data_IF_009273098824
#
_entry.id   IF_009273098824
#
_cell.length_a   1.000
_cell.length_b   1.000
_cell.length_c   1.000
_cell.angle_alpha   90.00
_cell.angle_beta   90.00
_cell.angle_gamma   90.00
#
_symmetry.space_group_name_H-M   'P 1'
#
loop_
_entity.id
_entity.type
_entity.pdbx_description
1 polymer ?
#
# COMPACT_ATOMS: atom_id res chain seq x y z
N UNK A 1 -8.86 -18.08 -5.05
CA UNK A 1 -9.90 -16.70 -4.44
C UNK A 1 -10.76 -16.75 -4.23
N UNK A 2 -11.88 -17.80 -3.91
CA UNK A 2 -12.97 -18.06 -3.48
C UNK A 2 -12.98 -17.99 -2.33
N UNK A 3 -12.25 -18.73 -1.10
CA UNK A 3 -11.76 -18.25 0.02
C UNK A 3 -11.21 -17.21 0.58
N UNK A 4 -10.82 -16.36 -0.43
CA UNK A 4 -10.35 -14.88 -0.38
C UNK A 4 -11.86 -13.90 -0.11
N UNK A 5 -12.42 -14.50 -0.93
CA UNK A 5 -13.77 -13.86 -1.08
C UNK A 5 -14.73 -13.57 0.35
N UNK A 6 -14.67 -15.36 0.48
CA UNK A 6 -15.54 -15.48 1.24
C UNK A 6 -14.96 -15.34 3.43
N UNK A 7 -13.87 -15.17 3.25
CA UNK A 7 -13.35 -15.80 4.61
C UNK A 7 -13.11 -13.63 4.99
N UNK A 8 -13.80 -13.64 6.15
CA UNK A 8 -13.72 -12.23 6.74
C UNK A 8 -12.46 -11.62 6.98
N UNK A 9 -11.54 -12.07 7.39
CA UNK A 9 -10.25 -11.80 8.27
C UNK A 9 -8.98 -11.46 6.80
N UNK A 10 -9.56 -11.78 5.16
CA UNK A 10 -9.13 -11.43 4.34
C UNK A 10 -8.83 -10.29 3.74
N UNK A 11 -7.84 -10.17 3.33
CA UNK A 11 -8.03 -8.17 2.55
C UNK A 11 -7.38 -8.79 0.66
N UNK A 12 -7.99 -8.46 0.36
CA UNK A 12 -7.66 -8.20 -1.47
C UNK A 12 -6.06 -8.38 -1.64
N UNK A 13 -4.70 -8.37 -0.86
CA UNK A 13 -3.77 -8.52 -0.81
C UNK A 13 -3.42 -10.62 -1.17
N UNK A 14 -4.55 -11.60 -0.28
CA UNK A 14 -4.55 -12.51 -0.75
C UNK A 14 -5.06 -13.50 -2.03
N UNK A 15 -5.75 -12.31 -2.69
CA UNK A 15 -5.70 -12.77 -4.25
C UNK A 15 -4.93 -13.11 -4.91
N UNK A 16 -5.03 -14.51 -6.12
CA UNK A 16 -3.85 -14.91 -6.68
C UNK A 16 -3.72 -13.54 -7.61
N UNK A 17 -4.04 -12.74 -8.54
CA UNK A 17 -3.67 -11.59 -9.36
C UNK A 17 -2.46 -10.88 -8.64
N UNK A 18 -2.30 -11.19 -7.00
CA UNK A 18 -0.65 -10.57 -6.88
C UNK A 18 0.21 -11.03 -7.33
N UNK A 19 -0.26 -12.78 -7.04
CA UNK A 19 1.36 -13.25 -7.59
C UNK A 19 1.82 -12.72 -9.37
N UNK A 20 0.84 -12.45 -9.76
CA UNK A 20 1.47 -12.04 -11.44
C UNK A 20 1.45 -10.34 -11.19
N UNK A 21 1.18 -10.05 -10.35
CA UNK A 21 1.04 -8.33 -10.67
C UNK A 21 3.37 -8.47 -9.77
N UNK A 22 3.38 -9.14 -8.88
CA UNK A 22 4.71 -9.14 -8.64
C UNK A 22 5.69 -9.96 -9.45
N UNK A 23 5.14 -11.17 -9.76
CA UNK A 23 6.44 -12.09 -10.58
C UNK A 23 6.72 -10.97 -12.25
N UNK A 24 5.56 -10.41 -12.68
CA UNK A 24 5.88 -9.64 -14.21
C UNK A 24 6.53 -8.51 -13.58
N UNK A 25 6.14 -7.55 -12.83
CA UNK A 25 6.79 -6.46 -12.19
C UNK A 25 8.00 -6.62 -11.83
N UNK A 26 8.06 -7.24 -10.94
CA UNK A 26 9.51 -7.14 -10.09
C UNK A 26 10.58 -8.42 -10.56
N UNK A 27 10.41 -9.65 -11.03
CA UNK A 27 10.82 -10.90 -11.05
C UNK A 27 11.08 -11.76 -9.83
N UNK A 28 10.30 -11.46 -8.85
CA UNK A 28 10.00 -11.71 -7.77
C UNK A 28 9.64 -13.42 -7.68
N UNK A 29 10.00 -14.55 -6.96
CA UNK A 29 9.64 -15.58 -7.15
C UNK A 29 8.42 -15.73 -5.43
N UNK A 30 7.23 -16.19 -6.11
CA UNK A 30 6.01 -15.78 -5.65
C UNK A 30 5.94 -17.48 -4.71
N UNK A 31 5.19 -17.75 -3.72
CA UNK A 31 5.10 -19.02 -2.94
C UNK A 31 3.55 -18.54 -2.08
N UNK A 32 2.77 -19.45 -2.36
CA UNK A 32 1.32 -19.56 -1.77
C UNK A 32 1.08 -20.65 -0.76
N UNK A 33 1.58 -20.87 0.39
CA UNK A 33 0.95 -21.78 1.08
C UNK A 33 -0.36 -21.98 1.45
N UNK A 34 -0.96 -22.93 1.34
CA UNK A 34 -2.45 -23.31 1.43
C UNK A 34 -2.35 -24.58 2.62
N UNK A 35 -3.38 -24.55 3.10
CA UNK A 35 -3.74 -25.31 3.84
C UNK A 35 -5.30 -26.19 3.35
N UNK A 36 -5.33 -27.31 3.57
CA UNK A 36 -6.65 -27.70 3.31
C UNK A 36 -7.48 -28.93 4.08
N UNK A 37 -8.78 -28.78 4.52
CA UNK A 37 -9.47 -29.47 5.22
C UNK A 37 -9.72 -31.08 4.52
N UNK A 38 -10.30 -32.14 5.24
CA UNK A 38 -10.27 -33.69 4.70
C UNK A 38 -10.96 -33.55 3.20
N UNK A 39 -12.07 -32.54 3.52
CA UNK A 39 -12.81 -32.75 1.78
C UNK A 39 -11.59 -32.40 0.82
N UNK A 40 -10.41 -31.88 1.34
CA UNK A 40 -9.86 -30.83 0.42
C UNK A 40 -10.46 -29.52 -0.20
N UNK A 41 -11.00 -28.89 0.41
CA UNK A 41 -11.45 -27.55 0.95
C UNK A 41 -10.10 -26.79 1.10
N UNK A 42 -10.05 -25.13 0.75
CA UNK A 42 -9.16 -24.18 1.81
C UNK A 42 -9.91 -23.76 2.52
N UNK A 43 -8.93 -24.29 3.83
CA UNK A 43 -9.16 -23.38 5.01
C UNK A 43 -7.94 -22.71 6.07
N UNK A 44 -6.86 -22.32 5.05
CA UNK A 44 -5.77 -21.15 5.33
C UNK A 44 -5.04 -20.87 3.91
N UNK A 45 -4.41 -19.91 3.58
CA UNK A 45 -3.90 -19.56 2.88
C UNK A 45 -2.02 -18.53 3.67
N UNK A 46 -1.08 -18.45 3.00
CA UNK A 46 -0.30 -17.52 3.48
C UNK A 46 0.55 -17.27 1.83
N UNK A 47 0.19 -15.98 1.40
CA UNK A 47 1.20 -15.62 0.45
C UNK A 47 2.69 -15.38 0.87
N UNK A 48 3.51 -15.74 0.11
CA UNK A 48 4.80 -15.37 0.45
C UNK A 48 6.07 -14.60 -0.75
N UNK A 49 6.66 -13.73 -1.14
CA UNK A 49 6.97 -13.23 -1.88
C UNK A 49 9.26 -13.30 -1.29
N UNK A 50 9.67 -14.09 -2.10
CA UNK A 50 11.12 -14.53 -1.78
C UNK A 50 11.50 -13.59 -2.35
N UNK A 51 12.51 -12.18 -1.35
CA UNK A 51 13.54 -10.80 -1.88
C UNK A 51 14.96 -11.90 -1.81
N UNK A 52 15.91 -11.61 -2.66
CA UNK A 52 17.31 -12.06 -2.57
C UNK A 52 17.91 -11.26 -2.99
N UNK A 53 18.86 -10.23 -2.41
CA UNK A 53 19.58 -9.37 -3.31
C UNK A 53 21.14 -9.66 -2.12
N UNK A 54 21.84 -8.91 -2.89
CA UNK A 54 23.45 -8.47 -2.39
C UNK A 54 23.30 -7.42 -1.42
N UNK A 55 22.35 -6.46 -1.81
CA UNK A 55 22.38 -5.15 -1.05
C UNK A 55 21.76 -5.75 0.03
N UNK A 56 20.43 -6.30 0.46
CA UNK A 56 19.05 -6.25 1.33
C UNK A 56 19.35 -7.66 1.97
N UNK A 57 20.17 -9.05 1.18
CA UNK A 57 19.95 -9.64 2.24
C UNK A 57 18.97 -11.14 0.99
N UNK A 58 18.81 -11.95 1.98
CA UNK A 58 18.18 -13.32 1.70
C UNK A 58 16.94 -13.46 2.68
N UNK A 59 15.80 -13.52 2.67
CA UNK A 59 14.33 -12.53 3.39
C UNK A 59 12.81 -13.29 2.09
N UNK A 60 12.34 -13.36 3.30
CA UNK A 60 10.50 -13.06 2.46
C UNK A 60 9.47 -12.59 3.23
N UNK A 61 8.68 -11.75 2.56
CA UNK A 61 7.70 -10.93 3.55
C UNK A 61 5.99 -11.34 2.57
N UNK A 62 4.82 -11.38 3.61
CA UNK A 62 4.00 -12.32 3.07
C UNK A 62 3.29 -11.25 1.75
N UNK A 63 3.58 -9.99 1.43
CA UNK A 63 3.43 -8.84 0.57
C UNK A 63 4.66 -8.09 0.49
N UNK A 64 5.57 -7.67 0.12
CA UNK A 64 6.21 -7.26 -0.23
C UNK A 64 5.20 -5.44 -0.69
N UNK A 65 5.44 -4.17 -0.30
CA UNK A 65 5.06 -3.31 -1.07
C UNK A 65 3.78 -3.07 -0.38
N UNK A 66 2.80 -3.65 0.43
CA UNK A 66 1.59 -3.18 0.95
C UNK A 66 1.77 -3.38 2.57
N UNK A 67 0.58 -3.29 3.18
CA UNK A 67 0.38 -3.08 4.50
C UNK A 67 -0.09 -4.55 4.85
N UNK A 68 -0.92 -5.61 4.65
CA UNK A 68 -1.11 -6.28 4.39
C UNK A 68 -1.09 -7.71 3.61
N UNK A 69 -1.40 -8.82 4.06
CA UNK A 69 -1.38 -10.10 3.60
C UNK A 69 -0.75 -11.24 4.24
N UNK A 70 -1.14 -11.22 5.25
CA UNK A 70 -0.20 -12.13 6.26
C UNK A 70 -1.11 -13.66 6.36
N UNK A 71 -0.98 -14.05 7.46
CA UNK A 71 -2.00 -15.52 7.37
C UNK A 71 -3.26 -15.44 7.37
N UNK A 72 -4.43 -15.88 6.74
CA UNK A 72 -5.56 -15.94 7.00
C UNK A 72 -5.61 -17.67 6.95
N UNK A 73 -6.74 -17.94 7.94
CA UNK A 73 -6.86 -19.31 8.45
C UNK A 73 -8.44 -19.15 8.74
N UNK A 74 -8.92 -20.32 8.96
CA UNK A 74 -10.13 -20.55 9.74
C UNK A 74 -9.78 -20.82 10.89
N UNK A 75 -8.61 -21.00 11.45
CA UNK A 75 -8.36 -21.46 13.23
C UNK A 75 -6.99 -20.92 13.37
N UNK A 76 -6.80 -21.55 14.93
CA UNK A 76 -5.81 -21.02 15.32
C UNK A 76 -4.47 -22.33 15.09
N UNK A 77 -4.98 -23.53 15.13
CA UNK A 77 -4.26 -24.55 14.66
C UNK A 77 -3.94 -24.53 13.06
N UNK A 78 -4.60 -23.95 12.47
CA UNK A 78 -4.32 -23.88 10.78
C UNK A 78 -3.07 -22.85 10.85
N UNK A 79 -3.66 -21.57 11.49
CA UNK A 79 -2.76 -20.40 11.06
C UNK A 79 -1.07 -20.75 11.92
N UNK A 80 -1.30 -21.86 13.10
CA UNK A 80 0.11 -22.15 13.23
C UNK A 80 0.61 -23.16 12.37
N UNK A 81 0.08 -23.94 12.04
CA UNK A 81 0.39 -24.83 10.62
C UNK A 81 1.35 -24.42 9.76
N UNK A 82 0.72 -23.08 9.32
CA UNK A 82 1.46 -22.46 7.89
C UNK A 82 2.12 -21.65 8.39
N UNK A 83 2.59 -21.00 9.79
CA UNK A 83 3.46 -19.93 10.57
C UNK A 83 4.85 -21.03 10.45
N UNK A 84 4.69 -22.43 10.97
CA UNK A 84 5.55 -23.20 10.69
C UNK A 84 5.99 -23.44 9.68
N UNK A 85 5.47 -23.69 8.74
CA UNK A 85 5.32 -24.36 7.58
C UNK A 85 6.01 -23.06 7.12
N UNK A 86 6.06 -22.19 6.82
CA UNK A 86 6.71 -20.52 6.21
C UNK A 86 8.34 -20.92 6.88
N UNK A 87 8.41 -20.96 8.13
CA UNK A 87 9.53 -21.03 9.02
C UNK A 87 10.45 -22.46 8.43
N UNK A 88 9.89 -23.38 8.69
CA UNK A 88 10.71 -24.46 7.59
C UNK A 88 10.88 -24.05 6.24
N UNK A 89 10.16 -23.29 5.24
CA UNK A 89 10.57 -23.12 4.39
C UNK A 89 11.80 -22.21 4.25
N UNK A 90 11.77 -20.91 5.27
CA UNK A 90 12.84 -20.33 5.30
C UNK A 90 14.00 -20.55 5.67
N UNK A 91 14.01 -21.88 6.49
CA UNK A 91 15.44 -22.57 7.15
C UNK A 91 15.60 -22.83 5.84
N UNK A 92 15.23 -24.05 5.42
CA UNK A 92 15.52 -24.62 3.82
C UNK A 92 16.74 -24.14 3.22
N UNK A 93 16.15 -22.17 3.10
CA UNK A 93 16.28 -20.96 1.85
C UNK A 93 17.16 -20.52 2.02
N UNK A 94 17.67 -21.15 3.73
CA UNK A 94 19.14 -19.83 4.13
C UNK A 94 18.78 -18.50 4.28
N UNK A 95 16.93 -18.34 4.62
CA UNK A 95 16.76 -16.75 4.47
C UNK A 95 17.56 -16.36 6.42
N UNK A 96 16.83 -14.98 6.08
CA UNK A 96 17.57 -14.40 7.55
C UNK A 96 16.40 -14.20 8.01
N UNK A 97 15.03 -13.94 7.69
CA UNK A 97 13.87 -13.93 8.55
C UNK A 97 12.66 -13.92 7.67
N UNK A 98 11.48 -14.31 7.74
CA UNK A 98 10.24 -13.81 7.71
C UNK A 98 9.76 -12.65 8.27
N UNK A 99 8.74 -12.30 7.25
CA UNK A 99 7.90 -10.50 7.62
C UNK A 99 6.56 -10.76 6.85
N UNK A 100 5.35 -11.17 8.13
CA UNK A 100 4.24 -11.64 7.93
C UNK A 100 3.12 -10.04 8.28
N UNK A 101 2.55 -9.86 7.42
CA UNK A 101 1.80 -8.19 7.52
C UNK A 101 0.45 -8.43 7.92
N UNK A 102 -0.04 -8.58 9.05
CA UNK A 102 -1.23 -8.51 10.13
C UNK A 102 -1.63 -7.62 10.33
N UNK A 103 -2.79 -7.41 10.33
CA UNK A 103 -3.93 -6.40 10.76
C UNK A 103 -4.06 -6.65 12.88
N UNK A 104 -3.73 -7.63 12.95
CA UNK A 104 -4.40 -8.22 14.03
C UNK A 104 -3.16 -8.93 14.84
N UNK A 105 -2.89 -8.88 16.17
CA UNK A 105 -2.13 -9.47 16.84
C UNK A 105 -2.08 -11.64 16.87
N UNK A 106 -2.20 -11.91 15.80
CA UNK A 106 -2.58 -13.56 15.70
C UNK A 106 -1.29 -14.03 15.93
N UNK A 107 0.18 -14.09 16.26
CA UNK A 107 0.89 -14.77 16.79
C UNK A 107 1.75 -14.70 17.81
N UNK A 108 1.08 -14.92 19.18
CA UNK A 108 1.66 -14.35 20.30
C UNK A 108 2.51 -14.80 20.72
N UNK A 109 4.24 -13.81 20.95
CA UNK A 109 5.09 -14.17 21.64
C UNK A 109 5.80 -14.51 20.00
N UNK A 110 5.94 -14.52 18.98
CA UNK A 110 6.62 -14.18 17.68
C UNK A 110 7.00 -12.63 18.23
N UNK A 111 8.43 -12.08 17.12
CA UNK A 111 8.83 -11.20 17.08
C UNK A 111 7.92 -10.20 16.41
N UNK A 112 7.45 -9.06 17.12
CA UNK A 112 6.37 -8.12 16.18
C UNK A 112 7.02 -6.58 16.57
N UNK A 113 6.98 -5.68 15.39
CA UNK A 113 6.51 -4.64 15.50
C UNK A 113 5.44 -4.17 14.89
N UNK A 114 5.01 -3.02 15.96
CA UNK A 114 3.59 -2.22 16.23
C UNK A 114 4.02 -0.92 15.48
N UNK A 115 4.95 -0.23 15.56
CA UNK A 115 5.18 1.36 15.02
C UNK A 115 4.58 1.74 13.88
N UNK A 116 3.53 0.78 13.02
CA UNK A 116 2.57 1.50 12.13
C UNK A 116 1.00 1.33 12.52
N UNK A 117 0.61 2.16 12.20
CA UNK A 117 -0.88 2.13 12.07
C UNK A 117 -1.68 2.25 10.41
N UNK A 118 -2.29 1.66 10.31
CA UNK A 118 -3.43 1.74 9.00
C UNK A 118 -4.42 2.88 9.59
N UNK A 119 -4.78 4.07 8.63
CA UNK A 119 -5.83 5.13 8.62
C UNK A 119 -6.93 4.80 8.00
N UNK A 120 -7.81 4.33 9.27
CA UNK A 120 -9.44 4.08 8.16
C UNK A 120 -10.57 5.04 8.48
N UNK A 121 -11.30 5.08 7.56
CA UNK A 121 -12.40 6.00 7.93
C UNK A 121 -13.73 5.13 7.75
N UNK A 122 -14.77 5.57 8.38
CA UNK A 122 -15.87 4.68 8.28
C UNK A 122 -16.79 5.71 7.75
N UNK A 123 -17.12 5.44 6.24
CA UNK A 123 -17.95 6.19 5.23
C UNK A 123 -19.41 5.93 5.49
N UNK A 124 -20.03 7.39 5.32
CA UNK A 124 -21.59 7.06 5.62
C UNK A 124 -21.80 6.64 4.21
N UNK A 125 -23.37 6.61 4.46
CA UNK A 125 -24.61 5.77 3.33
C UNK A 125 -24.29 6.60 1.93
N UNK A 126 -23.99 8.26 1.76
CA UNK A 126 -24.10 9.27 0.95
C UNK A 126 -23.05 9.75 1.21
N UNK A 127 -22.42 10.73 -0.42
CA UNK A 127 -21.52 11.72 -0.55
C UNK A 127 -21.88 13.11 0.33
N UNK A 128 -23.50 13.35 0.40
CA UNK A 128 -23.95 14.54 0.96
C UNK A 128 -23.45 14.36 2.23
N UNK A 129 -23.81 13.12 2.79
CA UNK A 129 -23.14 12.89 4.48
C UNK A 129 -22.17 13.28 4.89
N UNK A 130 -21.39 12.04 4.01
CA UNK A 130 -19.76 12.97 4.28
C UNK A 130 -19.35 14.14 3.88
N UNK A 131 -19.50 14.92 2.98
CA UNK A 131 -19.35 16.13 3.08
C UNK A 131 -19.67 17.00 4.17
N UNK A 132 -21.02 16.73 4.93
CA UNK A 132 -21.63 17.35 5.71
C UNK A 132 -20.61 16.98 7.12
N UNK A 133 -20.39 15.94 6.90
CA UNK A 133 -19.47 15.12 8.35
C UNK A 133 -18.00 15.87 8.41
N UNK A 134 -17.60 16.62 7.23
CA UNK A 134 -16.18 17.45 7.48
C UNK A 134 -15.72 18.95 7.82
N UNK A 135 -15.33 19.05 8.89
CA UNK A 135 -15.20 20.46 9.31
C UNK A 135 -15.21 21.30 8.16
N UNK A 136 -15.94 22.64 8.54
CA UNK A 136 -16.02 24.07 7.85
C UNK A 136 -14.40 24.58 6.90
N UNK A 137 -13.05 24.16 7.88
CA UNK A 137 -11.66 24.27 7.30
C UNK A 137 -11.50 23.41 6.16
N UNK A 138 -11.78 22.00 6.28
CA UNK A 138 -11.61 21.10 5.32
C UNK A 138 -12.47 21.53 3.74
N UNK A 139 -13.58 21.72 4.23
CA UNK A 139 -14.75 21.89 3.45
C UNK A 139 -13.73 23.45 2.11
N UNK A 140 -13.47 23.98 3.18
CA UNK A 140 -12.51 25.46 2.66
C UNK A 140 -11.31 24.64 1.88
N UNK A 141 -10.55 24.29 2.03
CA UNK A 141 -9.26 23.93 1.60
C UNK A 141 -9.68 22.54 0.35
N UNK A 142 -10.93 22.22 -0.14
CA UNK A 142 -11.46 21.28 -1.21
C UNK A 142 -11.81 22.75 -2.20
N UNK A 143 -12.86 23.14 -1.51
CA UNK A 143 -12.74 24.41 -2.34
C UNK A 143 -12.15 25.19 -3.07
N UNK A 144 -10.99 25.69 -2.35
CA UNK A 144 -9.90 26.40 -2.82
C UNK A 144 -9.36 25.80 -4.15
N UNK A 145 -9.17 24.45 -4.28
CA UNK A 145 -8.71 23.61 -5.36
C UNK A 145 -9.74 24.00 -6.69
N UNK A 146 -11.18 23.96 -6.15
CA UNK A 146 -11.58 24.13 -7.39
C UNK A 146 -11.92 25.18 -7.71
N UNK A 147 -11.46 26.48 -6.92
CA UNK A 147 -11.42 28.22 -7.25
C UNK A 147 -10.44 28.12 -8.35
N UNK A 148 -9.22 27.45 -8.19
CA UNK A 148 -7.94 27.66 -8.57
C UNK A 148 -8.04 26.80 -9.91
N UNK A 149 -10.04 26.26 -10.28
CA UNK A 149 -10.15 25.86 -12.01
C UNK A 149 -9.66 24.59 -11.74
N UNK A 150 -9.07 23.97 -10.70
CA UNK A 150 -8.61 22.45 -10.80
C UNK A 150 -9.34 21.21 -10.81
N UNK A 151 -9.69 20.49 -11.83
CA UNK A 151 -10.43 19.47 -11.92
C UNK A 151 -9.91 18.07 -11.63
N UNK A 152 -10.63 16.93 -11.24
CA UNK A 152 -10.43 15.80 -10.59
C UNK A 152 -10.72 14.57 -11.61
N UNK A 153 -10.08 13.82 -12.07
CA UNK A 153 -10.95 12.32 -13.13
C UNK A 153 -10.62 11.50 -12.77
N UNK A 154 -11.38 10.46 -12.28
CA UNK A 154 -11.50 9.02 -12.21
C UNK A 154 -11.57 7.91 -13.35
N UNK A 155 -9.98 7.50 -13.49
CA UNK A 155 -9.85 6.31 -14.76
C UNK A 155 -8.98 5.29 -14.59
N UNK A 156 -8.56 4.78 -15.91
CA UNK A 156 -7.77 3.12 -15.70
C UNK A 156 -6.63 3.64 -16.41
N UNK A 157 -6.13 2.41 -17.27
CA UNK A 157 -5.21 2.48 -17.68
C UNK A 157 -4.92 3.96 -18.63
N UNK A 158 -5.79 4.94 -19.10
CA UNK A 158 -5.54 6.19 -19.93
C UNK A 158 -5.04 7.64 -18.64
N UNK A 159 -5.70 7.16 -17.62
CA UNK A 159 -4.81 7.87 -16.63
C UNK A 159 -2.74 7.35 -15.77
N UNK A 160 -2.75 6.94 -16.28
CA UNK A 160 -1.67 5.58 -15.56
C UNK A 160 -0.26 7.04 -16.25
N UNK A 161 -0.31 7.03 -17.00
CA UNK A 161 0.74 8.65 -17.81
C UNK A 161 0.54 9.26 -16.79
N UNK A 162 -0.40 10.18 -16.71
CA UNK A 162 -0.33 11.52 -15.55
C UNK A 162 -0.39 11.10 -14.28
N UNK A 163 -0.84 9.72 -13.77
CA UNK A 163 0.09 9.04 -12.59
C UNK A 163 1.12 8.89 -12.21
N UNK A 164 1.86 8.55 -13.30
CA UNK A 164 3.45 7.77 -13.12
C UNK A 164 4.22 9.15 -12.61
N UNK A 165 3.76 10.06 -14.03
CA UNK A 165 4.40 11.41 -13.95
C UNK A 165 4.20 12.14 -12.53
N UNK A 166 3.32 12.75 -11.90
CA UNK A 166 2.79 13.22 -10.50
C UNK A 166 3.34 12.71 -9.42
N UNK A 167 3.60 10.78 -9.05
CA UNK A 167 3.85 10.31 -8.41
C UNK A 167 5.91 10.12 -8.59
N UNK A 168 6.13 9.82 -9.72
CA UNK A 168 7.46 10.17 -9.93
C UNK A 168 8.33 11.05 -9.64
N UNK A 169 7.59 12.32 -9.99
CA UNK A 169 8.32 13.73 -9.26
C UNK A 169 8.34 13.22 -7.99
N UNK A 170 7.29 13.37 -7.10
CA UNK A 170 7.31 13.48 -6.04
C UNK A 170 8.06 12.19 -4.82
N UNK A 171 8.10 11.15 -5.35
CA UNK A 171 8.99 10.00 -4.65
C UNK A 171 10.79 10.74 -4.95
N UNK A 172 11.28 11.23 -6.14
CA UNK A 172 12.13 11.74 -6.66
C UNK A 172 12.57 12.79 -5.10
N UNK A 173 11.22 14.11 -5.26
CA UNK A 173 11.34 15.09 -4.66
C UNK A 173 11.54 14.80 -2.59
N UNK A 174 10.96 13.32 -2.75
CA UNK A 174 11.19 12.63 -1.18
C UNK A 174 12.24 11.91 -0.82
N UNK A 175 13.48 11.76 -2.09
CA UNK A 175 14.32 11.15 -2.13
C UNK A 175 13.96 9.61 -1.72
N UNK A 176 12.96 8.99 -2.17
CA UNK A 176 12.90 7.76 -2.12
C UNK A 176 12.62 7.11 -3.66
N UNK A 177 13.23 5.89 -3.83
CA UNK A 177 13.25 4.91 -5.47
C UNK A 177 11.76 5.29 -5.43
N UNK A 178 11.33 4.97 -7.24
CA UNK A 178 10.06 5.17 -7.81
C UNK A 178 9.86 3.78 -8.28
N UNK A 179 8.73 3.18 -8.28
CA UNK A 179 8.02 1.74 -8.66
C UNK A 179 8.25 2.06 -10.34
N UNK A 180 8.02 0.98 -11.34
CA UNK A 180 7.95 1.19 -13.03
C UNK A 180 6.43 1.57 -13.13
N UNK A 181 6.26 2.40 -13.95
CA UNK A 181 5.39 2.28 -14.82
C UNK A 181 4.50 0.89 -15.19
N UNK A 182 5.26 -0.36 -15.34
CA UNK A 182 5.14 -1.43 -15.38
C UNK A 182 4.06 -1.85 -14.26
N UNK A 183 4.66 -1.93 -13.06
CA UNK A 183 4.20 -2.45 -12.32
C UNK A 183 2.55 -1.84 -11.66
N UNK A 184 2.41 -0.63 -12.05
CA UNK A 184 0.84 -0.01 -11.65
C UNK A 184 0.59 0.00 -12.99
N UNK A 185 0.44 -0.57 -14.08
CA UNK A 185 -0.34 -1.07 -15.30
C UNK A 185 -0.60 -2.62 -15.05
N UNK A 186 0.50 -3.55 -14.75
CA UNK A 186 -0.08 -4.92 -14.47
C UNK A 186 -0.84 -4.65 -12.71
N UNK A 187 -1.25 -3.77 -12.10
CA UNK A 187 -2.40 -3.93 -10.88
C UNK A 187 -3.90 -3.19 -11.89
N UNK A 188 -3.41 -2.30 -12.76
CA UNK A 188 -4.96 -1.97 -13.51
C UNK A 188 -5.11 -3.34 -14.46
N UNK A 189 -4.45 -4.15 -15.06
CA UNK A 189 -4.65 -5.02 -15.97
C UNK A 189 -5.42 -6.56 -15.09
N UNK A 190 -4.70 -6.42 -14.08
CA UNK A 190 -5.05 -7.87 -13.11
C UNK A 190 -6.39 -7.52 -12.16
N UNK A 191 -6.73 -6.19 -11.97
CA UNK A 191 -7.44 -5.87 -11.26
C UNK A 191 -8.72 -4.60 -11.78
N UNK A 192 -9.08 -4.85 -13.12
CA UNK A 192 -9.83 -3.80 -13.98
C UNK A 192 -11.01 -2.99 -13.23
N UNK A 193 -11.67 -3.99 -12.61
CA UNK A 193 -13.05 -3.55 -12.01
C UNK A 193 -12.89 -2.91 -10.27
N UNK A 194 -11.57 -3.44 -10.16
CA UNK A 194 -11.71 -3.22 -8.57
C UNK A 194 -10.47 -2.25 -8.70
N UNK A 195 -9.43 -1.83 -9.57
CA UNK A 195 -8.41 -0.75 -9.51
C UNK A 195 -8.31 0.46 -10.15
N UNK A 196 -8.38 1.98 -9.76
CA UNK A 196 -8.59 2.68 -10.73
C UNK A 196 -7.67 4.03 -9.90
N UNK A 197 -7.55 4.64 -10.98
CA UNK A 197 -6.63 6.19 -10.78
C UNK A 197 -7.70 7.17 -10.82
N UNK A 198 -7.07 8.35 -9.77
CA UNK A 198 -7.64 9.57 -10.07
C UNK A 198 -6.97 10.40 -9.59
N UNK A 199 -6.99 11.62 -11.03
CA UNK A 199 -5.67 12.61 -11.26
C UNK A 199 -6.37 13.77 -11.17
N UNK A 200 -5.89 15.10 -10.62
CA UNK A 200 -6.36 16.37 -10.49
C UNK A 200 -5.33 16.97 -11.27
N UNK A 201 -6.12 17.68 -12.21
CA UNK A 201 -4.82 18.87 -13.43
C UNK A 201 -5.60 20.19 -13.24
N UNK A 202 -4.39 20.82 -13.28
CA UNK A 202 -4.75 22.08 -13.27
C UNK A 202 -5.74 22.83 -14.54
N UNK A 203 -6.28 23.87 -14.75
CA UNK A 203 -6.80 24.48 -15.79
C UNK A 203 -6.36 24.56 -16.96
N UNK A 204 -5.34 24.36 -17.41
CA UNK A 204 -4.26 24.27 -18.56
C UNK A 204 -3.81 22.76 -18.69
N UNK A 205 -4.37 22.20 -18.00
CA UNK A 205 -4.61 20.25 -18.24
C UNK A 205 -3.02 19.73 -17.75
N UNK A 206 -2.14 20.27 -16.63
CA UNK A 206 -1.49 20.02 -16.27
C UNK A 206 -1.41 19.28 -15.23
N UNK A 207 -1.35 17.30 -14.91
CA UNK A 207 -1.60 16.84 -13.59
C UNK A 207 -0.37 17.19 -12.61
N UNK A 208 -1.48 17.53 -11.16
CA UNK A 208 -0.69 17.98 -10.09
C UNK A 208 -0.97 16.83 -8.63
N UNK A 209 -1.75 16.17 -8.47
CA UNK A 209 -2.09 15.01 -8.01
C UNK A 209 -2.69 14.07 -8.36
N UNK A 210 -2.30 12.93 -8.15
CA UNK A 210 -2.75 11.72 -8.33
C UNK A 210 -2.37 10.59 -7.17
N UNK A 211 -3.59 9.67 -6.95
CA UNK A 211 -3.47 8.51 -6.12
C UNK A 211 -3.91 7.40 -7.13
N UNK A 212 -4.12 6.12 -7.21
CA UNK A 212 -4.14 4.70 -7.37
C UNK A 212 -4.88 4.32 -6.00
N UNK A 213 -6.32 3.66 -6.18
CA UNK A 213 -7.16 3.18 -5.48
C UNK A 213 -7.52 1.57 -5.87
N UNK A 214 -7.67 0.70 -4.62
CA UNK A 214 -8.44 -0.62 -5.02
C UNK A 214 -9.26 -1.12 -4.02
N UNK A 215 -10.44 -1.55 -4.67
CA UNK A 215 -11.75 -1.61 -3.75
C UNK A 215 -11.39 -3.27 -3.63
N UNK A 216 -12.20 -3.75 -2.51
CA UNK A 216 -11.96 -4.91 -2.04
C UNK A 216 -13.34 -5.30 -1.17
N UNK A 217 -14.47 -5.83 -1.31
CA UNK A 217 -15.75 -6.31 -0.82
C UNK A 217 -16.18 -4.54 -0.37
N UNK A 218 -15.94 -4.30 1.03
CA UNK A 218 -16.68 -2.98 1.26
C UNK A 218 -15.84 -1.66 1.73
N UNK A 219 -14.54 -2.18 1.43
CA UNK A 219 -13.23 -1.56 1.84
C UNK A 219 -12.55 -0.77 0.41
N UNK A 220 -12.45 0.91 0.16
CA UNK A 220 -11.70 0.90 -1.09
C UNK A 220 -9.94 1.81 -0.17
N UNK A 221 -9.19 1.02 -0.52
CA UNK A 221 -7.69 1.53 -0.03
C UNK A 221 -7.02 2.72 -1.02
N UNK A 222 -6.42 3.41 -1.03
CA UNK A 222 -5.39 4.04 -1.56
C UNK A 222 -4.19 4.22 -1.10
N UNK A 223 -3.55 2.70 -1.73
CA UNK A 223 -2.05 2.47 -1.72
C UNK A 223 -0.90 3.61 -1.54
N UNK A 224 -1.24 4.25 -2.75
CA UNK A 224 -0.24 5.55 -3.59
C UNK A 224 -1.12 6.86 -3.77
N UNK A 225 -0.84 8.14 -2.66
CA UNK A 225 -1.18 9.50 -3.34
C UNK A 225 -0.11 9.82 -3.60
N UNK A 226 -0.20 10.94 -4.61
CA UNK A 226 1.01 11.85 -4.58
C UNK A 226 0.30 13.06 -4.85
N UNK A 227 1.42 14.41 -4.37
CA UNK A 227 0.96 15.57 -4.99
C UNK A 227 2.16 16.66 -5.48
N UNK A 228 2.07 17.23 -6.67
CA UNK A 228 3.50 17.98 -6.61
C UNK A 228 3.18 19.56 -5.59
N UNK A 229 4.91 19.08 -4.75
CA UNK A 229 4.57 20.60 -3.77
C UNK A 229 4.61 21.64 -4.19
N UNK A 230 4.79 22.30 -5.40
CA UNK A 230 4.91 23.93 -6.19
C UNK A 230 3.32 23.79 -6.22
N UNK A 231 2.20 23.11 -6.07
CA UNK A 231 1.19 23.35 -5.49
C UNK A 231 0.31 23.11 -4.85
N UNK A 232 0.95 22.69 -3.50
CA UNK A 232 0.41 22.49 -2.54
C UNK A 232 -0.66 23.11 -2.06
N UNK A 233 0.24 24.86 -2.14
CA UNK A 233 -0.70 26.02 -1.61
C UNK A 233 -2.35 25.79 -2.21
N UNK A 234 -2.56 25.25 -3.27
CA UNK A 234 -3.65 25.30 -3.98
C UNK A 234 -4.86 24.25 -3.48
N UNK A 235 -4.17 23.10 -2.95
CA UNK A 235 -4.91 22.30 -2.31
C UNK A 235 -5.56 21.18 -3.46
N UNK A 236 -4.44 20.47 -3.97
CA UNK A 236 -4.69 19.63 -5.47
C UNK A 236 -4.57 18.01 -4.48
N UNK A 237 -4.13 17.80 -3.50
CA UNK A 237 -4.02 16.53 -2.66
C UNK A 237 -5.51 16.82 -1.63
N UNK A 238 -6.44 18.27 -1.45
CA UNK A 238 -7.38 17.77 -0.80
C UNK A 238 -8.90 17.94 -1.38
N UNK A 239 -8.46 18.03 -3.40
CA UNK A 239 -9.31 17.75 -4.00
C UNK A 239 -9.36 16.46 -4.57
N UNK A 240 -8.38 16.32 -4.88
CA UNK A 240 -8.02 14.32 -4.70
C UNK A 240 -8.57 13.58 -3.92
N UNK A 241 -8.71 13.32 -2.34
CA UNK A 241 -8.89 12.80 -1.17
C UNK A 241 -10.43 13.22 -1.41
N UNK A 242 -11.33 14.27 -1.51
CA UNK A 242 -12.80 14.40 -1.41
C UNK A 242 -13.02 14.03 -3.03
N UNK A 243 -12.38 14.13 -3.92
CA UNK A 243 -12.86 13.00 -5.33
C UNK A 243 -13.32 11.81 -4.78
N UNK A 244 -11.79 10.86 -4.57
CA UNK A 244 -11.99 9.42 -4.19
C UNK A 244 -12.72 8.98 -3.01
N UNK A 245 -12.72 9.79 -2.02
CA UNK A 245 -14.05 9.33 -0.70
C UNK A 245 -15.31 9.87 -1.42
N UNK A 246 -15.47 10.54 -1.66
CA UNK A 246 -17.10 10.91 -2.49
C UNK A 246 -17.47 9.78 -3.63
N UNK A 247 -16.57 8.95 -4.64
CA UNK A 247 -16.38 8.01 -5.27
C UNK A 247 -17.34 6.82 -4.49
N UNK A 248 -15.88 6.61 -3.29
CA UNK A 248 -16.02 5.35 -2.16
C UNK A 248 -17.47 5.17 -1.64
N UNK A 249 -18.79 6.70 -1.03
CA UNK A 249 -19.69 6.48 -1.20
C UNK A 249 -20.85 6.01 -2.09
N UNK A 250 -20.23 7.01 -3.21
CA UNK A 250 -21.10 6.64 -4.59
C UNK A 250 -21.39 5.02 -5.00
N UNK A 251 -19.86 4.37 -4.85
CA UNK A 251 -19.70 3.34 -4.90
C UNK A 251 -20.07 1.92 -4.05
N UNK A 252 -20.91 2.48 -2.97
CA UNK A 252 -21.37 1.49 -1.96
C UNK A 252 -20.13 0.99 -0.69
N UNK A 253 -18.82 0.95 -1.23
CA UNK A 253 -18.06 1.22 0.10
C UNK A 253 -18.64 1.69 1.29
N UNK A 254 -17.88 0.73 2.32
CA UNK A 254 -18.14 1.90 3.55
C UNK A 254 -16.92 1.53 4.53
N UNK A 255 -15.64 1.43 3.78
CA UNK A 255 -14.61 1.67 4.64
C UNK A 255 -13.47 2.63 3.58
N UNK A 256 -13.58 3.36 4.23
CA UNK A 256 -12.13 4.05 3.39
C UNK A 256 -10.52 3.71 4.39
N UNK A 257 -9.82 3.16 3.67
CA UNK A 257 -7.98 2.94 3.94
C UNK A 257 -7.50 3.90 3.29
N UNK A 258 -6.94 4.91 4.16
CA UNK A 258 -5.82 5.95 3.66
C UNK A 258 -4.53 5.35 3.57
N UNK A 259 -4.31 3.77 4.20
CA UNK A 259 -2.81 2.96 4.27
C UNK A 259 -2.66 3.93 5.16
N UNK A 260 -0.79 3.35 5.54
CA UNK A 260 0.13 3.20 6.43
C UNK A 260 0.28 4.44 7.00
N UNK A 261 0.68 5.41 8.35
CA UNK A 261 0.81 5.74 8.76
C UNK A 261 1.88 5.61 9.80
N UNK A 262 3.16 6.61 9.98
CA UNK A 262 3.46 6.80 11.42
C UNK A 262 2.86 7.36 12.57
N UNK A 263 2.16 7.35 13.65
CA UNK A 263 1.48 7.97 14.71
C UNK A 263 2.40 8.87 15.09
N UNK A 264 1.17 10.43 15.20
CA UNK A 264 2.17 11.72 15.51
C UNK A 264 2.93 12.24 14.04
N UNK A 265 3.18 11.94 13.30
CA UNK A 265 3.58 12.36 11.67
C UNK A 265 2.45 12.90 11.00
N UNK A 266 3.38 13.51 10.14
CA UNK A 266 2.65 14.80 8.92
C UNK A 266 1.33 14.04 8.45
N UNK A 267 1.38 12.37 7.83
CA UNK A 267 0.83 12.20 6.88
C UNK A 267 -0.38 11.59 7.72
N UNK A 268 0.17 10.62 9.30
CA UNK A 268 -1.24 10.74 10.20
C UNK A 268 -2.15 11.89 10.12
N UNK A 269 -1.55 13.22 10.72
CA UNK A 269 -2.35 14.27 10.70
C UNK A 269 -3.08 14.89 9.64
N UNK A 270 -2.85 14.26 8.53
CA UNK A 270 -3.10 14.89 7.36
C UNK A 270 -4.58 13.79 7.02
N UNK A 271 -4.15 12.42 7.98
CA UNK A 271 -5.51 11.28 7.45
C UNK A 271 -6.56 11.68 8.90
N UNK A 272 -5.97 12.24 9.92
CA UNK A 272 -6.95 12.24 10.70
C UNK A 272 -7.98 13.43 10.60
N UNK A 273 -7.26 14.35 9.84
CA UNK A 273 -8.11 15.51 9.91
C UNK A 273 -9.41 15.37 9.03
N UNK A 274 -9.60 14.22 8.34
CA UNK A 274 -10.35 13.49 7.18
C UNK A 274 -11.47 13.18 8.31
N UNK A 275 -11.49 12.34 9.37
CA UNK A 275 -12.04 11.80 10.70
C UNK A 275 -11.53 10.24 10.62
N UNK A 276 -10.11 9.90 9.59
CA UNK A 276 -9.76 8.75 9.78
C UNK A 276 -9.22 8.38 11.50
N UNK A 277 -9.62 7.03 11.60
CA UNK A 277 -8.64 6.50 13.23
C UNK A 277 -7.78 5.53 12.76
N UNK A 278 -6.95 5.75 13.82
CA UNK A 278 -5.79 4.58 13.23
C UNK A 278 -5.72 3.18 14.19
N UNK A 279 -5.83 2.06 12.60
CA UNK A 279 -6.02 0.83 13.41
C UNK A 279 -4.34 -0.25 13.56
N UNK A 280 -4.26 -0.36 14.88
CA UNK A 280 -3.09 -1.02 14.95
C UNK A 280 -2.58 -2.15 13.61
N UNK A 281 -1.00 -2.24 13.06
CA UNK A 281 -0.83 -3.15 12.29
C UNK A 281 0.37 -3.94 12.88
N UNK A 282 0.52 -5.16 12.97
CA UNK A 282 0.97 -6.18 13.82
C UNK A 282 1.85 -7.06 12.28
N UNK A 283 3.67 -6.36 12.51
CA UNK A 283 4.04 -6.97 11.56
C UNK A 283 5.20 -8.17 11.94
N UNK A 284 5.04 -9.27 12.21
CA UNK A 284 5.55 -10.49 12.87
C UNK A 284 6.95 -10.93 12.02
N UNK A 285 7.57 -11.39 13.16
CA UNK A 285 9.21 -12.14 12.20
C UNK A 285 9.17 -13.26 12.96
N UNK A 286 9.67 -13.66 11.77
CA UNK A 286 10.27 -15.03 12.10
C UNK A 286 11.78 -15.00 12.39
N UNK A 287 12.68 -15.24 12.55
CA UNK A 287 14.07 -14.78 13.07
C UNK A 287 15.03 -16.12 13.13
N UNK A 288 15.87 -16.10 12.10
CA UNK A 288 16.69 -17.21 11.86
C UNK A 288 17.88 -16.92 13.10
N UNK A 289 17.79 -18.27 13.67
CA UNK A 289 18.87 -18.03 14.88
C UNK A 289 18.86 -16.75 15.94
N UNK A 290 17.58 -16.35 16.35
CA UNK A 290 18.14 -15.55 17.01
C UNK A 290 18.63 -14.33 16.60
N UNK A 291 18.45 -13.87 15.26
CA UNK A 291 19.18 -12.44 14.64
C UNK A 291 18.52 -11.59 15.17
N UNK A 292 18.69 -10.41 15.11
CA UNK A 292 17.87 -9.31 15.39
C UNK A 292 17.43 -8.57 14.66
N UNK A 293 15.88 -7.95 15.00
CA UNK A 293 15.35 -7.87 13.98
C UNK A 293 15.64 -6.23 12.95
N UNK A 294 15.59 -6.99 11.95
CA UNK A 294 15.87 -6.20 10.43
C UNK A 294 15.59 -4.46 10.79
N UNK A 295 16.22 -3.54 10.97
CA UNK A 295 15.95 -2.64 11.14
C UNK A 295 15.99 -1.56 9.76
N UNK A 296 15.32 -1.01 8.57
CA UNK A 296 15.14 -0.24 7.63
C UNK A 296 14.89 0.51 8.26
N UNK A 297 15.57 1.81 8.70
CA UNK A 297 15.41 3.06 9.42
C UNK A 297 15.99 4.04 8.33
N UNK A 298 14.94 5.48 7.49
CA UNK A 298 15.06 6.37 6.58
C UNK A 298 16.26 6.71 7.19
N UNK A 299 15.54 6.78 8.67
CA UNK A 299 16.15 8.40 9.29
C UNK A 299 17.91 7.98 9.94
N UNK A 300 18.45 7.24 9.52
CA UNK A 300 19.49 6.68 9.84
C UNK A 300 20.39 7.27 8.68
N UNK A 301 21.27 8.19 9.56
CA UNK A 301 22.71 9.22 9.18
C UNK A 301 23.47 8.67 7.84
N UNK A 302 23.38 7.26 7.79
CA UNK A 302 24.33 6.70 6.69
C UNK A 302 23.31 6.77 4.81
N UNK A 303 22.02 6.91 5.09
CA UNK A 303 20.87 6.91 3.90
C UNK A 303 20.54 8.91 4.16
N UNK A 304 20.69 9.41 4.73
CA UNK A 304 21.02 10.84 4.56
C UNK A 304 21.69 11.75 3.82
N UNK A 305 23.37 11.14 3.18
CA UNK A 305 23.50 11.78 2.57
C UNK A 305 22.84 11.02 0.64
N UNK A 306 22.55 9.68 0.33
CA UNK A 306 22.23 9.30 -0.64
C UNK A 306 20.66 9.19 -0.57
N UNK A 307 19.68 10.07 0.02
CA UNK A 307 18.49 10.84 0.03
C UNK A 307 18.94 11.94 -0.39
N UNK A 308 19.59 13.01 0.07
CA UNK A 308 19.80 14.19 -0.19
C UNK A 308 20.36 14.10 -2.19
N UNK A 309 21.59 13.47 -2.20
CA UNK A 309 21.68 13.18 -3.92
C UNK A 309 20.61 12.91 -5.14
N UNK A 310 19.46 11.70 -4.24
CA UNK A 310 18.55 11.15 -5.00
C UNK A 310 17.92 12.33 -5.13
N UNK A 311 17.09 13.69 -4.67
CA UNK A 311 16.55 14.70 -4.44
C UNK A 311 16.87 15.24 -5.86
N UNK A 312 17.79 15.50 -6.35
CA UNK A 312 18.88 16.50 -6.98
C UNK A 312 19.12 15.82 -8.18
N UNK A 313 18.41 14.39 -8.67
CA UNK A 313 18.85 13.68 -9.72
C UNK A 313 18.14 14.52 -10.79
N UNK A 314 18.24 14.40 -11.87
CA UNK A 314 17.48 14.17 -12.95
C UNK A 314 16.09 13.17 -13.25
N UNK A 315 14.89 13.66 -13.18
CA UNK A 315 13.78 12.77 -13.44
C UNK A 315 14.16 11.60 -14.10
N UNK A 316 14.33 11.25 -15.42
CA UNK A 316 14.79 10.53 -16.06
C UNK A 316 15.92 9.45 -15.76
N UNK A 317 16.60 10.13 -14.75
CA UNK A 317 17.67 8.94 -14.14
C UNK A 317 16.98 8.23 -13.22
N UNK A 318 16.24 9.47 -12.25
CA UNK A 318 15.10 8.24 -11.14
C UNK A 318 14.69 7.66 -11.59
N UNK A 319 13.87 7.70 -12.37
CA UNK A 319 12.91 6.67 -13.31
C UNK A 319 13.42 5.43 -14.09
N UNK A 320 14.50 5.63 -14.30
CA UNK A 320 15.85 4.11 -14.54
C UNK A 320 16.46 3.43 -13.36
N UNK A 321 16.90 4.10 -12.95
CA UNK A 321 17.41 3.02 -11.52
C UNK A 321 16.53 3.03 -10.51
N UNK A 322 15.19 3.68 -10.20
CA UNK A 322 14.48 3.82 -9.35
C UNK A 322 14.28 2.01 -9.19
N UNK A 323 13.43 1.90 -10.06
CA UNK A 323 12.76 0.72 -10.33
C UNK A 323 14.06 -0.65 -9.47
N UNK A 324 14.86 -1.17 -10.00
CA UNK A 324 15.61 -2.06 -9.62
C UNK A 324 16.17 -1.20 -8.69
N UNK A 325 15.96 -0.60 -8.09
CA UNK A 325 16.39 -0.64 -6.15
C UNK A 325 15.22 -0.58 -5.54
N UNK A 326 14.30 -0.07 -6.19
CA UNK A 326 13.00 -0.25 -4.80
C UNK A 326 12.21 -1.43 -4.72
N UNK A 327 12.63 -2.59 -5.92
CA UNK A 327 12.04 -3.98 -5.67
C UNK A 327 12.48 -4.71 -4.49
N UNK A 328 13.37 -4.51 -4.54
CA UNK A 328 14.52 -5.19 -2.97
C UNK A 328 14.25 -4.16 -1.77
N UNK A 329 13.52 -3.26 -1.92
CA UNK A 329 12.75 -2.48 -0.11
C UNK A 329 11.41 -3.42 0.03
N UNK A 330 11.21 -3.81 0.89
CA UNK A 330 9.79 -4.08 1.27
C UNK A 330 8.37 -3.03 1.98
#
# INVERSE_FOLDING_TARGET
>A
DRYVVDHNSASCYHLTGWKDVIEESFGHRTFYLLSRDEAGAIDGILPLVHLNSLLFGNFAVSLPFFNYGGICADSDGIRDGLFEEAARFARTRGMAHLELRHSEDLLPGVPVKTSKVSMRLALPGTKEELNASFPSKLRSQVRRAVKEGMVARMGGQEELGSFHSVFSRNMRDLGTPVYSRRFFRAILERFPDAARICTVYTREGMPVASGMIVGFRDTLEIPWASSLKDFNRYGPNMLLYATVLGFACDAGYRVFDFGRSTPDEGTYRFKEQWGAKPAQLYWHYWLRNGRPMPEINPRNPKYGLAIRIWQHLPLGLTRLIGPPLVKNLP
#
